data_IF_883572704344
#
_entry.id   IF_883572704344
#
_cell.length_a   1.000
_cell.length_b   1.000
_cell.length_c   1.000
_cell.angle_alpha   90.00
_cell.angle_beta   90.00
_cell.angle_gamma   90.00
#
_symmetry.space_group_name_H-M   'P 1'
#
loop_
_entity.id
_entity.type
_entity.pdbx_description
1 polymer ?
#
# COMPACT_ATOMS: atom_id res chain seq x y z
N UNK A 1 16.89 8.35 12.57
CA UNK A 1 16.72 7.27 11.13
C UNK A 1 15.66 6.15 11.23
N UNK A 2 14.30 6.46 11.68
CA UNK A 2 13.75 5.07 11.68
C UNK A 2 13.57 4.18 10.08
N UNK A 3 14.34 3.55 9.98
CA UNK A 3 14.74 2.81 8.74
C UNK A 3 13.74 1.57 8.98
N UNK A 4 12.77 1.08 8.05
CA UNK A 4 12.34 -0.25 7.94
C UNK A 4 13.26 -1.30 8.31
N UNK A 5 13.22 -2.01 9.41
CA UNK A 5 13.89 -2.50 10.21
C UNK A 5 13.00 -3.67 10.46
N UNK A 6 13.24 -4.72 9.28
CA UNK A 6 13.16 -6.14 9.65
C UNK A 6 12.16 -6.87 9.41
N UNK A 7 11.15 -6.29 8.59
CA UNK A 7 9.87 -7.26 8.37
C UNK A 7 8.99 -6.16 7.68
N UNK A 8 9.48 -7.07 6.29
CA UNK A 8 8.37 -6.20 4.64
C UNK A 8 6.86 -6.43 5.40
N UNK A 9 5.91 -5.42 4.83
CA UNK A 9 4.70 -5.16 5.38
C UNK A 9 4.45 -5.85 3.93
N UNK A 10 3.38 -6.76 4.85
CA UNK A 10 2.44 -7.85 4.04
C UNK A 10 1.53 -8.12 3.43
N UNK A 11 1.39 -7.43 1.98
CA UNK A 11 -0.22 -7.82 1.48
C UNK A 11 -0.74 -9.39 2.39
N UNK A 12 -1.90 -9.02 2.90
CA UNK A 12 -2.46 -10.28 3.47
C UNK A 12 -3.58 -10.83 2.26
N UNK A 13 -4.32 -9.61 1.83
CA UNK A 13 -5.72 -10.11 1.00
C UNK A 13 -5.72 -9.21 -0.25
N UNK A 14 -6.00 -9.76 -1.29
CA UNK A 14 -6.32 -9.29 -2.59
C UNK A 14 -7.03 -9.82 -4.05
N UNK A 15 -7.99 -9.88 -4.66
CA UNK A 15 -9.17 -9.12 -3.78
C UNK A 15 -9.70 -9.49 -2.84
N UNK A 16 -10.84 -8.91 -1.46
CA UNK A 16 -11.33 -9.10 -1.11
C UNK A 16 -12.72 -9.18 -1.90
N UNK A 17 -13.20 -10.87 -1.86
CA UNK A 17 -14.48 -10.83 -2.89
C UNK A 17 -15.74 -10.33 -2.26
N UNK A 18 -15.51 -9.73 -0.79
CA UNK A 18 -16.77 -9.24 -0.27
C UNK A 18 -17.11 -7.67 -0.54
N UNK A 19 -15.70 -6.81 -0.52
CA UNK A 19 -15.37 -5.59 -0.95
C UNK A 19 -14.50 -5.30 -1.57
N UNK A 20 -14.57 -3.97 -2.47
CA UNK A 20 -13.50 -3.58 -3.25
C UNK A 20 -12.42 -3.05 -1.88
N UNK A 21 -12.02 -3.70 -1.22
CA UNK A 21 -10.84 -3.15 0.38
C UNK A 21 -9.65 -4.23 -0.04
N UNK A 22 -8.47 -3.43 0.48
CA UNK A 22 -7.13 -3.75 0.33
C UNK A 22 -6.94 -4.01 1.62
N UNK A 23 -6.23 -5.15 1.98
CA UNK A 23 -5.77 -5.22 3.77
C UNK A 23 -4.44 -5.47 3.81
N UNK A 24 -3.57 -4.58 4.31
CA UNK A 24 -2.04 -4.95 4.49
C UNK A 24 -2.23 -4.98 6.00
N UNK A 25 -0.80 -6.01 6.32
CA UNK A 25 -0.14 -6.20 7.47
C UNK A 25 1.15 -5.26 7.72
N UNK A 26 0.73 -3.81 8.62
CA UNK A 26 2.16 -3.73 9.07
C UNK A 26 3.15 -3.86 9.51
N UNK A 27 4.64 -3.93 9.96
CA UNK A 27 5.19 -4.16 10.35
C UNK A 27 5.40 -3.58 12.07
N UNK A 28 5.92 -4.49 12.78
CA UNK A 28 5.77 -3.97 14.22
C UNK A 28 6.11 -2.27 14.62
N UNK A 29 7.11 -2.09 13.73
CA UNK A 29 7.97 -1.06 13.85
C UNK A 29 7.80 -0.03 12.59
N UNK A 30 6.64 0.48 12.58
CA UNK A 30 5.98 1.40 11.26
C UNK A 30 6.32 2.51 11.66
N UNK A 31 7.29 3.30 11.05
CA UNK A 31 7.05 4.93 11.29
C UNK A 31 6.04 5.79 11.77
N UNK A 32 6.09 6.82 12.19
CA UNK A 32 4.83 7.13 12.63
C UNK A 32 4.94 7.93 10.98
N UNK A 33 4.00 8.49 10.59
CA UNK A 33 3.38 9.22 9.46
C UNK A 33 3.52 8.81 8.20
N UNK A 34 4.19 7.37 8.14
CA UNK A 34 3.64 6.54 6.85
C UNK A 34 2.65 6.25 6.18
N UNK A 35 3.08 6.36 5.07
CA UNK A 35 1.20 6.43 4.29
C UNK A 35 1.71 5.66 3.34
N UNK A 36 0.46 4.98 2.97
CA UNK A 36 0.32 3.81 1.91
C UNK A 36 0.13 4.28 1.01
N UNK A 37 1.00 3.79 -0.37
CA UNK A 37 0.52 4.06 -1.82
C UNK A 37 0.23 3.21 -2.60
N UNK A 38 -1.45 2.80 -3.37
CA UNK A 38 -1.53 2.47 -4.46
C UNK A 38 -1.31 3.20 -5.79
N UNK A 39 -0.01 2.32 -6.51
CA UNK A 39 -0.14 2.80 -7.92
C UNK A 39 -0.79 2.08 -8.93
N UNK A 40 -1.58 3.00 -9.93
CA UNK A 40 -2.10 1.89 -10.94
C UNK A 40 -0.74 1.52 -11.72
N UNK A 41 -1.49 0.79 -13.02
CA UNK A 41 -0.41 0.63 -14.30
C UNK A 41 0.91 1.53 -14.49
N UNK A 42 1.70 0.13 -14.70
CA UNK A 42 3.15 0.24 -14.13
C UNK A 42 3.69 0.98 -15.79
N UNK A 43 3.09 2.01 -16.80
CA UNK A 43 3.42 2.67 -17.45
C UNK A 43 4.83 3.77 -16.60
N UNK A 44 6.14 3.31 -16.94
CA UNK A 44 7.44 3.65 -16.41
C UNK A 44 7.27 4.98 -15.97
N UNK A 45 6.43 5.88 -17.18
CA UNK A 45 6.14 7.53 -17.26
C UNK A 45 5.08 8.14 -16.28
N UNK A 46 3.95 7.55 -16.47
CA UNK A 46 2.76 8.33 -15.97
C UNK A 46 2.64 7.74 -14.20
N UNK A 47 2.98 6.97 -13.71
CA UNK A 47 3.02 6.59 -12.16
C UNK A 47 2.15 7.25 -10.84
N UNK A 48 0.72 7.12 -11.63
CA UNK A 48 -0.06 8.35 -11.25
C UNK A 48 -0.58 7.36 -9.51
N UNK A 49 -0.28 7.86 -8.61
CA UNK A 49 -0.59 7.67 -6.79
C UNK A 49 -2.27 7.78 -7.32
N UNK A 50 -3.06 6.82 -6.82
CA UNK A 50 -4.22 6.53 -6.85
C UNK A 50 -5.07 6.32 -6.26
N UNK A 51 -4.58 5.53 -5.19
CA UNK A 51 -4.92 5.77 -3.44
C UNK A 51 -3.71 6.22 -2.83
N UNK A 52 -4.17 6.87 -1.69
CA UNK A 52 -3.15 7.19 -0.58
C UNK A 52 -3.93 7.21 0.69
N UNK A 53 -3.68 6.41 1.55
CA UNK A 53 -3.89 5.97 2.81
C UNK A 53 -3.24 6.37 4.15
N UNK A 54 -3.25 7.39 5.29
CA UNK A 54 -2.47 7.33 6.38
C UNK A 54 -2.13 6.02 6.78
N UNK A 55 -0.81 5.36 7.44
CA UNK A 55 -0.79 4.53 7.78
C UNK A 55 -1.67 5.04 9.75
N UNK A 56 -2.41 5.27 10.07
CA UNK A 56 -2.54 5.32 11.53
C UNK A 56 -1.70 4.54 12.65
N UNK A 57 -2.14 4.34 13.74
CA UNK A 57 -0.98 3.76 14.71
C UNK A 57 -1.80 2.58 14.68
N UNK A 58 -2.78 2.13 13.68
CA UNK A 58 -2.55 0.38 13.45
C UNK A 58 -2.35 -0.50 12.61
N UNK A 59 -2.40 -1.68 13.05
CA UNK A 59 -1.03 -2.57 12.60
C UNK A 59 -1.77 -3.26 11.17
N UNK A 60 -3.24 -2.77 11.27
CA UNK A 60 -4.43 -3.19 9.86
C UNK A 60 -4.08 -1.84 9.39
N UNK A 61 -4.07 -2.08 8.26
CA UNK A 61 -4.42 -1.20 6.98
C UNK A 61 -5.04 -1.51 6.58
N UNK A 62 -6.40 -0.63 5.95
CA UNK A 62 -7.53 -0.72 5.03
C UNK A 62 -7.55 0.08 4.36
N UNK A 63 -6.89 0.17 2.79
CA UNK A 63 -7.44 0.73 1.41
C UNK A 63 -8.95 0.66 0.82
N UNK A 64 -9.69 1.34 0.51
CA UNK A 64 -10.70 1.48 -0.42
C UNK A 64 -9.90 1.23 -2.35
N UNK A 65 -10.32 0.31 -2.65
CA UNK A 65 -9.98 0.50 -3.87
C UNK A 65 -10.89 0.53 -4.79
N UNK A 66 -12.35 0.80 -4.49
CA UNK A 66 -13.61 0.32 -5.79
C UNK A 66 -13.39 1.37 -7.01
N UNK A 67 -13.02 2.94 -6.51
CA UNK A 67 -12.64 3.51 -7.27
C UNK A 67 -11.49 3.57 -8.33
N UNK A 68 -10.86 2.07 -8.00
CA UNK A 68 -9.61 1.67 -9.13
C UNK A 68 -9.99 1.38 -10.60
N UNK A 69 -9.64 1.39 -11.49
CA UNK A 69 -10.15 0.73 -12.79
C UNK A 69 -9.54 -0.78 -12.44
N UNK A 70 -9.97 -1.56 -13.32
CA UNK A 70 -9.36 -2.73 -13.83
C UNK A 70 -7.85 -2.70 -14.38
N UNK A 71 -7.38 -3.59 -14.03
CA UNK A 71 -5.86 -3.17 -13.99
C UNK A 71 -4.80 -3.72 -13.05
N UNK A 72 -3.22 -3.77 -13.44
CA UNK A 72 -2.34 -4.18 -12.25
C UNK A 72 -1.78 -3.13 -11.43
N UNK A 73 -1.89 -3.38 -10.57
CA UNK A 73 -1.50 -2.33 -9.28
C UNK A 73 -0.39 -2.26 -8.50
N UNK A 74 0.65 -1.67 -8.22
CA UNK A 74 1.89 -2.05 -7.22
C UNK A 74 1.56 -1.14 -6.14
N UNK A 75 1.94 -2.18 -4.82
CA UNK A 75 1.36 -1.00 -3.65
C UNK A 75 2.62 -1.23 -2.94
N UNK A 76 3.26 0.37 -2.31
CA UNK A 76 4.26 0.28 -1.87
C UNK A 76 4.04 1.45 -0.31
N UNK A 77 4.58 1.43 0.69
CA UNK A 77 4.43 2.21 1.63
C UNK A 77 5.43 3.49 1.78
N UNK A 78 5.49 4.62 2.10
CA UNK A 78 6.16 5.98 2.02
C UNK A 78 6.28 6.36 3.42
N UNK A 79 7.71 6.32 4.39
CA UNK A 79 7.95 6.72 5.09
C UNK A 79 7.97 8.10 5.17
N UNK A 80 7.62 9.01 6.21
CA UNK A 80 7.25 10.25 6.51
C UNK A 80 8.82 11.19 6.21
N UNK A 81 9.56 10.79 5.59
CA UNK A 81 11.26 10.78 5.33
C UNK A 81 10.99 10.76 4.03
N UNK A 82 10.22 10.61 2.69
CA UNK A 82 10.18 9.89 1.71
C UNK A 82 10.88 8.83 1.34
N UNK A 83 11.27 7.65 2.01
CA UNK A 83 11.56 6.69 1.67
C UNK A 83 10.48 5.26 1.83
N UNK A 84 10.71 5.28 0.49
CA UNK A 84 9.60 4.00 0.40
C UNK A 84 10.07 2.12 0.21
N UNK A 85 9.20 1.70 0.73
CA UNK A 85 9.05 -0.13 0.99
C UNK A 85 7.99 -0.91 0.00
N UNK A 86 8.84 -1.08 -0.98
CA UNK A 86 7.48 -2.15 -1.82
C UNK A 86 6.99 -3.33 -0.93
N UNK A 87 5.32 -3.44 -0.67
CA UNK A 87 4.94 -4.11 -0.07
C UNK A 87 4.70 -5.47 -1.11
N UNK A 88 3.82 -5.20 -2.44
CA UNK A 88 3.22 -6.10 -3.70
C UNK A 88 2.78 -6.00 -4.83
N UNK A 89 2.03 -6.94 -5.27
CA UNK A 89 1.21 -6.49 -6.67
C UNK A 89 0.06 -6.76 -6.56
N UNK A 90 -0.95 -6.56 -7.07
CA UNK A 90 -2.27 -7.46 -7.32
C UNK A 90 -3.31 -6.93 -8.63
N UNK A 91 -3.93 -7.49 -9.09
CA UNK A 91 -4.52 -7.45 -10.55
C UNK A 91 -6.07 -7.22 -10.27
N UNK A 92 -6.74 -5.89 -10.66
CA UNK A 92 -8.43 -5.95 -10.30
C UNK A 92 -8.85 -5.97 -11.79
N UNK A 93 -9.46 -7.21 -11.37
CA UNK A 93 -10.70 -7.68 -12.37
C UNK A 93 -11.69 -7.03 -12.62
#
# INVERSE_FOLDING_TARGET
>A
MACWANAPASLLIYPNPVADVLFLRLPRDVPAGTTLWVAGSMDRTTKQLQVRQPAGRSRLLEADTHALAPGQYFVRLVGADGETSPVGSFLKI
#
